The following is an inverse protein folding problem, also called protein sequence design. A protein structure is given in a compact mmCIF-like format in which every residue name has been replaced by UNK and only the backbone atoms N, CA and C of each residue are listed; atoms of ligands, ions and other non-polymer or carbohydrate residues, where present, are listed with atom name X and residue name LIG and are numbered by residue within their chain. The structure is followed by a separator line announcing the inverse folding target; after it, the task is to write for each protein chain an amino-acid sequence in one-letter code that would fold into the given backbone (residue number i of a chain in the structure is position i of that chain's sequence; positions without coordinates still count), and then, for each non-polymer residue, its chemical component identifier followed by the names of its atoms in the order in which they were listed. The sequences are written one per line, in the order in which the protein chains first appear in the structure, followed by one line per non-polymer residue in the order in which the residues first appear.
data_IF_469634624532
#
_entry.id   IF_469634624532
#
_cell.length_a   1.000
_cell.length_b   1.000
_cell.length_c   1.000
_cell.angle_alpha   90.00
_cell.angle_beta   90.00
_cell.angle_gamma   90.00
#
_symmetry.space_group_name_H-M   'P 1'
#
loop_
_entity.id
_entity.type
_entity.pdbx_description
1 polymer ?
#
# COMPACT_ATOMS: atom_id res chain seq x y z
N UNK A 1 -24.64 -12.37 -13.97
CA UNK A 1 -23.38 -11.23 -14.56
C UNK A 1 -23.31 -9.77 -15.02
N UNK A 2 -25.16 -9.90 -15.33
CA UNK A 2 -25.82 -8.10 -15.85
C UNK A 2 -25.80 -7.65 -14.63
N UNK A 3 -25.63 -8.05 -13.09
CA UNK A 3 -25.75 -7.60 -12.08
C UNK A 3 -24.55 -6.40 -11.56
N UNK A 4 -23.30 -6.54 -12.08
CA UNK A 4 -22.09 -5.31 -12.48
C UNK A 4 -22.49 -4.18 -13.05
N UNK A 5 -23.60 -4.24 -13.88
CA UNK A 5 -23.54 -3.38 -14.62
C UNK A 5 -24.54 -2.97 -14.51
N UNK A 6 -25.38 -3.46 -13.98
CA UNK A 6 -26.87 -2.90 -13.33
C UNK A 6 -26.25 -2.07 -11.84
N UNK A 7 -25.65 -2.56 -11.18
CA UNK A 7 -24.77 -2.20 -9.89
C UNK A 7 -23.86 -0.84 -10.46
N UNK A 8 -23.35 -0.96 -11.20
CA UNK A 8 -22.35 0.28 -11.54
C UNK A 8 -23.76 1.23 -11.77
N UNK A 9 -24.28 1.12 -13.11
CA UNK A 9 -25.63 1.82 -12.96
C UNK A 9 -26.60 2.33 -11.84
N UNK A 10 -26.78 1.65 -11.34
CA UNK A 10 -27.21 1.65 -9.50
C UNK A 10 -26.69 2.83 -8.51
N UNK A 11 -25.21 2.62 -8.56
CA UNK A 11 -24.27 3.17 -8.28
C UNK A 11 -24.19 4.67 -8.30
N UNK A 12 -23.62 4.45 -9.98
CA UNK A 12 -24.05 5.83 -10.40
C UNK A 12 -25.16 6.58 -10.58
N UNK A 13 -26.16 6.01 -10.80
CA UNK A 13 -27.53 6.61 -10.26
C UNK A 13 -27.71 7.65 -9.50
N UNK A 14 -27.28 6.51 -8.04
CA UNK A 14 -27.65 6.87 -6.50
C UNK A 14 -26.41 7.92 -6.56
N UNK A 15 -25.51 7.66 -7.16
CA UNK A 15 -24.62 9.08 -7.35
C UNK A 15 -24.53 9.81 -8.27
N UNK A 16 -26.18 9.97 -9.05
CA UNK A 16 -25.70 10.93 -10.23
C UNK A 16 -27.31 12.12 -9.71
N UNK A 17 -27.71 12.07 -8.49
CA UNK A 17 -28.73 13.11 -8.25
C UNK A 17 -27.97 14.26 -7.91
N UNK A 18 -28.19 15.13 -8.53
CA UNK A 18 -27.66 16.58 -8.37
C UNK A 18 -29.01 17.01 -7.27
N UNK A 19 -29.18 16.81 -5.72
CA UNK A 19 -30.11 17.31 -5.18
C UNK A 19 -29.61 18.98 -5.15
N UNK A 20 -30.95 19.69 -4.93
CA UNK A 20 -31.10 21.07 -5.14
C UNK A 20 -30.50 21.21 -3.43
N UNK A 21 -29.54 22.54 -3.47
CA UNK A 21 -28.84 22.71 -1.79
C UNK A 21 -30.27 22.66 -0.89
N UNK A 22 -29.89 22.10 -0.21
CA UNK A 22 -30.80 22.26 1.12
C UNK A 22 -30.27 23.39 1.87
N UNK A 23 -31.61 23.90 2.17
CA UNK A 23 -31.87 25.41 2.91
C UNK A 23 -30.81 25.75 4.57
N UNK A 24 -30.00 26.10 3.97
CA UNK A 24 -28.70 26.38 5.18
C UNK A 24 -29.38 26.93 6.64
N UNK A 25 -29.08 26.09 7.74
CA UNK A 25 -29.44 25.87 8.89
C UNK A 25 -28.68 27.40 9.08
N UNK A 26 -29.42 27.54 10.35
CA UNK A 26 -28.74 28.81 11.49
C UNK A 26 -27.07 28.63 11.88
N UNK A 27 -26.62 27.17 12.18
CA UNK A 27 -25.05 26.97 11.99
C UNK A 27 -24.05 27.65 10.58
N UNK A 28 -25.10 27.44 9.47
CA UNK A 28 -24.36 27.23 8.04
C UNK A 28 -24.26 28.92 7.94
N UNK A 29 -25.08 29.49 8.51
CA UNK A 29 -24.88 30.86 8.50
C UNK A 29 -23.75 31.52 9.62
N UNK A 30 -23.65 30.99 10.72
CA UNK A 30 -22.69 31.57 11.74
C UNK A 30 -21.11 31.01 10.93
N UNK A 31 -21.35 29.46 10.10
CA UNK A 31 -19.58 29.33 9.70
C UNK A 31 -19.20 30.16 8.52
N UNK A 32 -20.60 30.70 7.65
CA UNK A 32 -20.20 31.72 6.69
C UNK A 32 -19.60 33.22 7.07
N UNK A 33 -20.34 33.49 8.20
CA UNK A 33 -19.95 34.92 8.93
C UNK A 33 -18.88 34.92 9.67
N UNK A 34 -18.40 33.80 9.86
CA UNK A 34 -17.11 33.25 10.71
C UNK A 34 -15.68 33.34 9.31
N UNK A 35 -15.94 32.85 8.23
CA UNK A 35 -15.19 32.12 7.32
C UNK A 35 -14.42 33.63 6.47
N UNK A 36 -13.08 33.45 6.91
CA UNK A 36 -12.34 34.63 6.13
C UNK A 36 -11.18 33.33 5.15
N UNK A 37 -11.32 32.38 5.32
CA UNK A 37 -10.09 31.26 5.18
C UNK A 37 -11.08 30.16 3.98
N UNK A 38 -10.56 30.08 3.07
CA UNK A 38 -11.19 29.08 1.73
C UNK A 38 -11.37 27.50 2.39
N UNK A 39 -12.31 26.60 2.57
CA UNK A 39 -12.08 25.54 3.53
C UNK A 39 -11.51 24.96 2.25
N UNK A 40 -11.33 24.55 0.68
CA UNK A 40 -10.71 23.57 0.05
C UNK A 40 -9.19 23.67 0.06
N UNK A 41 -8.72 25.34 0.05
CA UNK A 41 -7.64 25.77 -0.16
C UNK A 41 -6.64 26.11 0.82
N UNK A 42 -7.49 26.45 1.96
CA UNK A 42 -6.67 27.38 3.22
C UNK A 42 -6.19 28.43 2.95
N UNK A 43 -6.36 28.98 1.56
CA UNK A 43 -6.23 30.67 1.78
C UNK A 43 -7.26 31.66 1.96
N UNK A 44 -6.92 32.77 1.84
CA UNK A 44 -7.91 34.13 2.52
C UNK A 44 -8.68 34.29 1.40
N UNK A 45 -10.04 34.50 1.70
CA UNK A 45 -10.97 34.41 1.12
C UNK A 45 -10.94 35.80 0.54
N UNK A 46 -11.13 36.58 -0.89
CA UNK A 46 -11.20 37.29 -1.65
C UNK A 46 -12.93 37.91 -2.17
N UNK A 47 -13.85 38.73 -2.68
CA UNK A 47 -14.23 39.04 -3.38
C UNK A 47 -15.19 37.64 -3.79
N UNK A 48 -14.84 37.22 -4.27
CA UNK A 48 -15.73 36.30 -5.41
C UNK A 48 -16.03 34.98 -4.13
N UNK A 49 -16.74 35.02 -3.29
CA UNK A 49 -16.92 33.85 -2.45
C UNK A 49 -18.35 33.10 -3.75
N UNK A 50 -17.70 31.74 -2.91
CA UNK A 50 -18.85 30.82 -3.15
C UNK A 50 -18.98 29.68 -2.97
N UNK A 51 -20.64 29.06 -1.85
CA UNK A 51 -21.06 28.32 -1.01
C UNK A 51 -21.21 27.11 -1.52
N UNK A 52 -20.15 26.26 -1.43
CA UNK A 52 -19.77 24.50 -1.85
C UNK A 52 -21.21 24.15 -0.93
N UNK A 53 -21.68 23.12 -1.62
CA UNK A 53 -22.64 21.97 -1.40
C UNK A 53 -22.34 20.92 -1.91
N UNK A 54 -22.34 19.75 -0.90
CA UNK A 54 -22.24 17.92 -1.49
C UNK A 54 -23.38 18.30 -2.18
N UNK A 55 -22.75 17.60 -3.86
CA UNK A 55 -23.72 17.16 -4.39
C UNK A 55 -24.69 16.14 -4.62
N UNK A 56 -24.03 15.26 -3.53
CA UNK A 56 -25.10 13.90 -2.67
C UNK A 56 -26.34 14.27 -1.88
N UNK A 57 -25.58 14.77 -0.62
CA UNK A 57 -26.51 14.70 0.00
C UNK A 57 -27.58 16.76 -0.25
N UNK A 58 -26.53 17.61 -0.67
CA UNK A 58 -27.14 18.88 -0.56
C UNK A 58 -27.18 19.42 0.43
N UNK A 59 -26.00 19.08 1.17
CA UNK A 59 -26.05 19.74 2.55
C UNK A 59 -24.61 20.56 2.24
N UNK A 60 -24.73 22.09 3.37
CA UNK A 60 -23.59 22.68 2.72
C UNK A 60 -22.15 22.53 3.66
N UNK A 61 -21.38 22.49 2.55
CA UNK A 61 -19.96 21.89 3.17
C UNK A 61 -18.92 23.32 3.30
N UNK A 62 -19.29 24.58 3.11
CA UNK A 62 -18.42 25.54 3.73
C UNK A 62 -18.47 26.64 2.38
N UNK A 63 -17.45 28.13 2.58
CA UNK A 63 -17.53 29.39 1.81
C UNK A 63 -15.97 28.58 1.38
N UNK A 64 -16.07 29.05 -0.62
CA UNK A 64 -14.65 28.79 -1.19
C UNK A 64 -14.72 29.84 -2.29
N UNK A 65 -13.56 29.93 -2.55
CA UNK A 65 -13.03 30.58 -4.05
C UNK A 65 -14.14 29.83 -5.02
N UNK A 66 -14.87 30.51 -5.84
CA UNK A 66 -15.07 30.08 -7.52
C UNK A 66 -14.48 29.02 -7.73
N UNK A 67 -12.94 29.41 -8.46
CA UNK A 67 -12.24 28.76 -8.63
C UNK A 67 -11.89 27.25 -8.21
N UNK A 68 -11.72 27.18 -6.66
CA UNK A 68 -11.47 26.35 -6.40
C UNK A 68 -12.56 25.20 -6.18
N UNK A 69 -14.13 25.79 -5.61
CA UNK A 69 -14.88 24.86 -5.95
C UNK A 69 -15.19 24.55 -7.65
N UNK A 70 -15.08 25.04 -8.48
CA UNK A 70 -15.26 24.58 -9.96
C UNK A 70 -13.91 23.64 -10.12
N UNK A 71 -12.83 23.49 -9.37
CA UNK A 71 -11.87 22.48 -9.74
C UNK A 71 -12.43 21.54 -8.86
N UNK A 72 -12.85 21.14 -8.04
CA UNK A 72 -13.67 20.87 -6.48
C UNK A 72 -14.78 19.33 -7.68
N UNK A 73 -13.97 18.56 -8.33
CA UNK A 73 -14.95 17.26 -8.92
C UNK A 73 -14.87 16.14 -8.43
N UNK A 74 -15.38 14.97 -8.58
CA UNK A 74 -15.49 13.65 -8.16
C UNK A 74 -15.26 12.81 -9.18
N UNK A 75 -14.11 12.17 -9.44
CA UNK A 75 -14.31 11.29 -10.34
C UNK A 75 -15.17 10.34 -11.07
N UNK A 76 -15.28 10.42 -12.41
CA UNK A 76 -15.87 9.72 -13.06
C UNK A 76 -15.99 8.26 -13.64
N UNK A 77 -14.69 7.55 -13.25
CA UNK A 77 -13.93 6.15 -13.03
C UNK A 77 -13.96 5.48 -11.79
N UNK A 78 -14.66 4.60 -11.80
CA UNK A 78 -14.87 3.56 -10.99
C UNK A 78 -13.40 2.42 -11.10
N UNK A 79 -12.86 3.16 -10.25
CA UNK A 79 -11.50 1.19 -9.97
C UNK A 79 -12.12 0.03 -9.63
N UNK A 80 -12.34 -1.01 -9.76
CA UNK A 80 -12.10 -2.36 -9.53
C UNK A 80 -11.22 -3.08 -9.63
N UNK A 81 -10.29 -3.11 -8.41
CA UNK A 81 -9.20 -4.00 -8.20
C UNK A 81 -9.56 -5.96 -7.77
N UNK A 82 -9.17 -6.28 -8.84
CA UNK A 82 -9.31 -7.76 -8.77
C UNK A 82 -7.65 -8.24 -8.13
N UNK A 83 -7.81 -8.99 -7.04
CA UNK A 83 -6.61 -9.46 -6.80
C UNK A 83 -6.71 -10.71 -7.22
N UNK A 84 -5.75 -11.00 -8.68
CA UNK A 84 -5.33 -12.18 -9.01
C UNK A 84 -5.73 -12.72 -9.96
N UNK A 85 -6.37 -11.51 -10.80
CA UNK A 85 -6.49 -11.40 -12.01
C UNK A 85 -5.63 -12.32 -13.55
N UNK A 86 -4.19 -12.01 -12.90
CA UNK A 86 -3.23 -12.59 -13.72
C UNK A 86 -3.03 -13.94 -13.06
N UNK A 87 -2.99 -15.30 -14.15
CA UNK A 87 -3.57 -16.52 -14.07
C UNK A 87 -4.33 -17.06 -13.74
N UNK A 88 -5.78 -16.45 -13.68
CA UNK A 88 -6.93 -17.09 -13.75
C UNK A 88 -7.76 -16.51 -15.36
N UNK A 89 -8.69 -17.32 -15.88
CA UNK A 89 -9.35 -17.18 -17.15
C UNK A 89 -10.29 -15.90 -17.53
N UNK A 90 -9.56 -14.68 -17.27
CA UNK A 90 -10.05 -13.58 -17.13
C UNK A 90 -11.32 -13.34 -18.88
N UNK A 91 -10.70 -14.15 -19.27
CA UNK A 91 -12.09 -14.25 -20.32
C UNK A 91 -13.69 -13.83 -20.27
N UNK A 92 -13.70 -14.69 -19.44
CA UNK A 92 -15.28 -15.05 -19.04
C UNK A 92 -15.92 -13.81 -18.82
N UNK A 93 -15.18 -13.06 -18.16
CA UNK A 93 -15.30 -11.27 -17.95
C UNK A 93 -15.26 -10.61 -18.73
N UNK A 94 -14.22 -10.38 -19.28
CA UNK A 94 -14.14 -10.10 -20.95
C UNK A 94 -14.89 -10.28 -21.95
N UNK A 95 -15.50 -11.31 -22.01
CA UNK A 95 -17.09 -11.78 -22.72
C UNK A 95 -18.12 -11.19 -22.66
N UNK A 96 -18.36 -11.28 -20.88
CA UNK A 96 -19.23 -10.80 -20.41
C UNK A 96 -19.96 -9.41 -20.47
N UNK A 97 -18.75 -8.90 -20.54
CA UNK A 97 -18.40 -6.85 -20.17
C UNK A 97 -18.70 -6.77 -22.44
N UNK A 98 -18.98 -7.54 -23.05
CA UNK A 98 -19.31 -7.70 -24.46
C UNK A 98 -20.71 -7.73 -24.22
N UNK A 99 -21.68 -7.43 -24.30
CA UNK A 99 -23.25 -7.29 -23.35
C UNK A 99 -23.90 -6.07 -24.50
N UNK A 100 -23.02 -5.24 -25.14
CA UNK A 100 -23.52 -3.96 -25.37
C UNK A 100 -22.50 -3.81 -27.11
N UNK A 101 -22.54 -2.94 -28.03
CA UNK A 101 -21.79 -2.28 -29.06
C UNK A 101 -20.70 -1.75 -28.48
N UNK A 102 -20.45 -1.01 -27.39
CA UNK A 102 -19.77 -0.16 -26.67
C UNK A 102 -18.34 -1.00 -26.35
N UNK A 103 -17.31 -0.50 -27.07
CA UNK A 103 -16.31 -0.74 -26.77
C UNK A 103 -15.36 -1.19 -25.97
N UNK A 104 -14.70 -2.37 -25.47
CA UNK A 104 -14.06 -2.94 -24.66
C UNK A 104 -12.57 -3.08 -25.23
N UNK A 105 -11.79 -1.82 -24.22
CA UNK A 105 -10.16 -1.61 -24.35
C UNK A 105 -9.69 -3.03 -23.56
N UNK A 106 -8.47 -3.60 -23.84
CA UNK A 106 -7.77 -4.52 -22.88
C UNK A 106 -6.37 -4.44 -23.31
N UNK A 107 -5.80 -4.51 -22.54
CA UNK A 107 -3.94 -4.44 -22.10
C UNK A 107 -3.62 -6.02 -22.00
N UNK A 108 -3.34 -6.57 -23.79
CA UNK A 108 -3.08 -8.00 -23.36
C UNK A 108 -1.40 -8.29 -22.74
N UNK A 109 -1.21 -9.39 -21.92
CA UNK A 109 -0.15 -9.91 -22.19
C UNK A 109 0.52 -10.43 -23.23
N UNK A 110 -0.75 -11.58 -23.25
CA UNK A 110 -0.66 -12.34 -24.27
C UNK A 110 -1.44 -13.12 -25.05
N UNK A 111 -2.02 -13.93 -25.84
CA UNK A 111 -3.38 -14.19 -26.19
C UNK A 111 -3.98 -15.03 -25.00
N UNK A 112 -3.89 -15.61 -24.16
CA UNK A 112 -4.40 -16.22 -22.66
C UNK A 112 -4.42 -15.08 -21.94
N UNK A 113 -3.59 -13.96 -21.45
CA UNK A 113 -3.58 -13.24 -20.16
C UNK A 113 -3.63 -11.99 -20.70
N UNK A 114 -4.41 -11.55 -19.64
CA UNK A 114 -4.84 -9.96 -19.87
C UNK A 114 -4.04 -9.07 -18.35
N UNK A 115 -3.56 -7.85 -19.08
CA UNK A 115 -3.23 -6.94 -17.82
C UNK A 115 -4.21 -6.14 -17.30
N UNK A 116 -5.20 -6.03 -17.99
CA UNK A 116 -6.41 -4.94 -17.76
C UNK A 116 -7.31 -4.85 -18.84
N UNK A 117 -8.45 -4.56 -18.16
CA UNK A 117 -9.52 -4.48 -19.10
C UNK A 117 -10.39 -3.05 -18.87
N UNK A 118 -10.90 -2.18 -19.60
CA UNK A 118 -11.62 -0.71 -19.79
C UNK A 118 -12.94 -1.41 -20.44
N UNK A 119 -13.91 -0.86 -19.58
CA UNK A 119 -15.02 -0.29 -20.77
C UNK A 119 -15.83 0.69 -20.43
N UNK A 120 -15.60 1.67 -21.59
CA UNK A 120 -16.37 2.88 -21.30
C UNK A 120 -17.93 2.92 -21.35
N UNK A 121 -18.32 3.28 -20.36
CA UNK A 121 -20.12 3.25 -20.24
C UNK A 121 -20.09 4.89 -20.93
N UNK A 122 -21.06 4.81 -22.03
CA UNK A 122 -21.41 6.26 -22.34
C UNK A 122 -22.41 7.01 -21.42
N UNK A 123 -22.50 7.57 -20.91
CA UNK A 123 -23.22 8.26 -19.47
C UNK A 123 -23.62 9.41 -20.70
N UNK A 124 -24.55 9.79 -20.77
CA UNK A 124 -24.77 10.82 -21.49
C UNK A 124 -24.66 12.18 -20.18
N UNK A 125 -23.42 13.01 -19.88
CA UNK A 125 -22.81 14.16 -19.59
C UNK A 125 -21.37 14.20 -19.17
N UNK A 126 -20.28 14.62 -20.14
CA UNK A 126 -18.82 14.56 -19.64
C UNK A 126 -18.56 15.53 -19.01
N UNK A 127 -17.56 15.65 -18.55
CA UNK A 127 -16.41 16.89 -18.01
C UNK A 127 -15.33 16.79 -18.71
N UNK A 128 -14.66 17.88 -19.35
CA UNK A 128 -13.15 18.08 -19.60
C UNK A 128 -11.99 18.58 -18.29
N UNK A 129 -11.48 17.57 -17.35
CA UNK A 129 -11.23 17.33 -15.77
C UNK A 129 -9.28 17.23 -16.13
N UNK A 130 -9.00 16.25 -17.29
CA UNK A 130 -7.77 15.88 -17.73
C UNK A 130 -7.21 17.12 -18.37
N UNK A 131 -7.84 18.13 -18.57
CA UNK A 131 -6.97 18.99 -19.66
C UNK A 131 -6.17 20.03 -19.02
N UNK A 132 -6.41 20.27 -17.52
CA UNK A 132 -5.86 21.11 -16.51
C UNK A 132 -4.75 20.74 -15.53
N UNK A 133 -4.82 19.56 -15.05
CA UNK A 133 -3.61 19.19 -14.16
C UNK A 133 -3.39 17.55 -13.74
N UNK A 134 -1.92 17.43 -13.75
CA UNK A 134 -1.67 15.74 -13.55
C UNK A 134 -2.74 15.32 -12.24
N UNK A 135 -2.80 13.85 -12.57
CA UNK A 135 -3.41 13.28 -11.61
C UNK A 135 -2.20 12.30 -10.75
N UNK A 136 -2.37 12.45 -9.29
CA UNK A 136 -1.61 11.70 -8.27
C UNK A 136 -2.33 10.85 -7.90
N UNK A 137 -1.74 9.65 -7.36
CA UNK A 137 -1.94 8.52 -7.10
C UNK A 137 -1.10 7.85 -5.84
N UNK A 138 -1.54 7.98 -4.77
CA UNK A 138 -0.53 7.34 -3.95
C UNK A 138 -0.65 5.79 -3.98
N UNK A 139 0.56 5.01 -4.27
CA UNK A 139 0.32 3.00 -3.91
C UNK A 139 1.40 2.90 -3.38
N UNK A 140 1.55 1.88 -2.07
CA UNK A 140 2.13 0.87 -1.57
C UNK A 140 2.98 -0.32 -2.31
N UNK A 141 3.86 -0.35 -2.86
CA UNK A 141 4.73 -1.40 -3.43
C UNK A 141 5.36 -1.94 -2.73
N UNK A 142 5.35 -3.05 -3.23
CA UNK A 142 6.10 -4.05 -2.02
C UNK A 142 7.19 -5.05 -3.06
N UNK A 143 8.18 -4.71 -2.37
CA UNK A 143 9.51 -5.28 -3.00
C UNK A 143 9.95 -7.00 -1.95
N UNK A 144 10.40 -7.96 -3.02
CA UNK A 144 11.36 -8.84 -2.22
C UNK A 144 12.56 -9.20 -2.67
N UNK A 145 13.61 -9.22 -1.74
CA UNK A 145 15.06 -9.85 -2.03
C UNK A 145 15.29 -10.64 -1.25
N UNK A 146 15.85 -11.70 -2.48
CA UNK A 146 16.72 -13.26 -1.34
C UNK A 146 17.81 -12.73 -1.69
N UNK A 147 18.69 -13.24 -0.53
CA UNK A 147 19.62 -13.18 -0.41
C UNK A 147 20.32 -14.73 0.19
N UNK A 148 21.51 -15.43 -0.39
CA UNK A 148 22.19 -16.21 -0.02
C UNK A 148 22.93 -16.23 1.35
N UNK A 149 22.88 -17.08 2.08
CA UNK A 149 23.88 -16.96 3.36
C UNK A 149 24.18 -18.84 3.19
N UNK A 150 25.92 -18.96 3.22
CA UNK A 150 26.44 -19.52 2.80
C UNK A 150 26.27 -20.71 4.41
N UNK A 151 26.64 -22.30 4.53
CA UNK A 151 27.24 -22.98 5.41
C UNK A 151 28.18 -22.32 6.28
N UNK A 152 28.36 -22.86 7.30
CA UNK A 152 29.40 -22.36 7.67
C UNK A 152 29.63 -20.89 8.51
N UNK A 153 28.69 -20.52 8.02
CA UNK A 153 28.80 -18.65 8.36
C UNK A 153 27.73 -18.84 10.08
N UNK A 154 28.77 -17.59 10.89
CA UNK A 154 28.36 -17.91 12.45
C UNK A 154 27.57 -16.54 12.25
N UNK A 155 28.09 -15.92 11.33
CA UNK A 155 27.37 -14.10 11.08
C UNK A 155 27.57 -13.32 9.82
N UNK A 156 26.67 -12.57 9.50
CA UNK A 156 26.22 -12.16 8.37
C UNK A 156 26.08 -10.54 8.32
N UNK A 157 27.26 -10.06 7.40
CA UNK A 157 26.71 -8.34 7.71
C UNK A 157 26.15 -8.05 5.78
N UNK A 158 24.98 -7.88 5.78
CA UNK A 158 24.53 -7.64 4.55
C UNK A 158 24.15 -5.67 4.01
N UNK A 159 25.12 -5.33 3.09
CA UNK A 159 25.07 -3.64 3.31
C UNK A 159 24.21 -3.89 1.97
N UNK A 160 22.90 -2.61 1.99
CA UNK A 160 22.45 -2.54 0.83
C UNK A 160 21.38 -3.66 0.79
N UNK A 161 20.73 -3.87 1.12
CA UNK A 161 19.56 -5.05 1.18
C UNK A 161 18.66 -4.71 0.63
N UNK A 162 18.40 -3.69 0.27
CA UNK A 162 17.79 -2.59 -0.45
C UNK A 162 17.88 -1.81 -1.21
N UNK A 163 17.69 -2.08 -2.70
CA UNK A 163 17.91 -0.89 -3.33
C UNK A 163 18.40 0.27 -3.04
N UNK A 164 19.75 0.77 -3.56
CA UNK A 164 20.04 2.58 -3.41
C UNK A 164 19.27 3.40 -3.69
N UNK A 165 18.29 3.69 -2.84
CA UNK A 165 17.35 4.27 -2.92
C UNK A 165 16.86 4.78 -1.74
N UNK A 166 15.24 4.61 -2.06
CA UNK A 166 14.44 4.94 -1.25
C UNK A 166 14.26 3.73 -0.11
N UNK A 167 14.48 4.32 1.36
CA UNK A 167 13.89 3.57 2.52
C UNK A 167 12.75 2.99 2.37
N UNK A 168 12.08 1.82 2.91
CA UNK A 168 10.90 1.28 2.71
C UNK A 168 10.08 1.67 3.91
N UNK A 169 9.13 1.72 4.17
CA UNK A 169 8.48 2.18 5.83
C UNK A 169 8.87 0.58 6.35
N UNK A 170 8.24 -0.46 5.49
CA UNK A 170 7.92 -1.58 6.30
C UNK A 170 8.90 -2.79 5.56
N UNK A 171 10.16 -3.24 6.83
CA UNK A 171 10.59 -4.73 6.59
C UNK A 171 9.88 -6.34 7.23
N UNK A 172 10.10 -6.80 6.23
CA UNK A 172 9.49 -8.40 7.55
C UNK A 172 10.86 -9.03 6.84
N UNK A 173 11.70 -9.33 7.63
CA UNK A 173 12.51 -10.60 7.42
C UNK A 173 12.28 -12.08 8.00
N UNK A 174 12.71 -13.15 6.89
CA UNK A 174 12.67 -14.52 7.36
C UNK A 174 13.89 -15.64 6.82
N UNK A 175 14.18 -15.99 7.81
CA UNK A 175 15.33 -17.23 6.98
C UNK A 175 14.81 -18.53 6.96
N UNK A 176 14.84 -19.04 5.34
CA UNK A 176 14.27 -20.49 5.20
C UNK A 176 15.27 -21.48 4.30
N UNK A 177 15.43 -22.21 4.20
CA UNK A 177 16.08 -23.62 3.91
C UNK A 177 16.85 -22.91 2.43
N UNK A 178 17.89 -23.40 1.94
CA UNK A 178 18.08 -22.90 0.47
C UNK A 178 17.46 -23.97 -0.25
N UNK A 179 17.15 -25.39 -0.11
CA UNK A 179 16.96 -26.07 -1.03
C UNK A 179 15.27 -26.19 -1.17
N UNK A 180 14.80 -25.66 0.28
CA UNK A 180 13.31 -25.61 0.39
C UNK A 180 12.89 -24.65 -0.84
N UNK A 181 13.55 -23.46 -0.65
CA UNK A 181 13.58 -22.17 -1.19
C UNK A 181 13.33 -22.69 -2.62
N UNK A 182 14.26 -23.27 -2.75
CA UNK A 182 14.34 -23.71 -4.92
C UNK A 182 13.45 -25.19 -5.04
N UNK A 183 12.28 -25.44 -4.11
CA UNK A 183 11.70 -26.23 -4.68
C UNK A 183 11.69 -28.08 -4.35
N UNK A 184 13.04 -28.15 -3.20
CA UNK A 184 12.86 -29.27 -2.86
C UNK A 184 11.58 -30.40 -2.57
N UNK A 185 11.10 -31.33 -2.73
CA UNK A 185 9.69 -31.81 -2.72
C UNK A 185 10.22 -32.31 -1.37
N UNK A 186 10.69 -32.63 -0.60
CA UNK A 186 10.49 -33.30 0.82
C UNK A 186 10.89 -32.24 1.88
N UNK A 187 10.66 -30.72 1.11
CA UNK A 187 11.22 -29.62 2.72
C UNK A 187 10.25 -28.72 2.26
N UNK A 188 9.65 -27.43 2.87
CA UNK A 188 8.59 -26.80 2.93
C UNK A 188 9.70 -25.36 2.81
N UNK A 189 8.82 -24.24 1.57
CA UNK A 189 9.53 -23.12 1.26
C UNK A 189 8.94 -22.14 2.55
N UNK A 190 8.07 -22.56 3.29
CA UNK A 190 7.27 -21.42 4.12
C UNK A 190 7.34 -22.14 5.65
N UNK A 191 8.50 -22.60 5.94
CA UNK A 191 9.04 -22.76 6.93
C UNK A 191 10.28 -21.85 7.67
N UNK A 192 9.73 -20.88 8.05
CA UNK A 192 10.64 -19.80 8.47
C UNK A 192 11.47 -20.00 10.17
N UNK A 193 12.61 -20.59 9.90
CA UNK A 193 13.61 -21.31 10.64
C UNK A 193 14.38 -19.86 11.64
N UNK A 194 14.59 -20.46 13.35
CA UNK A 194 15.06 -19.15 13.80
C UNK A 194 16.40 -19.67 13.63
N UNK A 195 17.27 -20.56 13.18
CA UNK A 195 18.29 -20.47 12.75
C UNK A 195 19.65 -20.89 13.93
N UNK A 196 18.97 -20.34 15.18
CA UNK A 196 19.80 -20.03 16.28
C UNK A 196 20.35 -18.81 16.10
N UNK A 197 19.39 -17.69 15.43
CA UNK A 197 19.85 -16.52 15.70
C UNK A 197 19.99 -16.02 17.49
N UNK A 198 21.19 -15.19 17.71
CA UNK A 198 21.47 -14.58 18.38
C UNK A 198 21.79 -13.42 18.69
N UNK A 199 21.85 -12.84 17.35
CA UNK A 199 21.46 -11.16 17.57
C UNK A 199 21.07 -10.84 16.04
N UNK A 200 20.21 -9.63 16.19
CA UNK A 200 19.62 -9.63 14.79
C UNK A 200 19.57 -7.65 14.84
N UNK A 201 19.93 -6.95 14.42
CA UNK A 201 19.50 -5.32 13.92
C UNK A 201 19.69 -4.98 12.54
N UNK A 202 18.63 -4.30 12.00
CA UNK A 202 18.93 -2.94 11.25
C UNK A 202 19.56 -2.10 11.20
N UNK A 203 20.05 -1.62 10.11
CA UNK A 203 20.68 0.04 10.09
C UNK A 203 20.35 0.65 8.99
N UNK A 204 19.49 2.07 9.41
CA UNK A 204 19.21 3.08 8.26
C UNK A 204 20.06 3.89 8.27
N UNK A 205 21.29 4.51 7.52
CA UNK A 205 21.96 5.39 7.21
C UNK A 205 23.50 5.10 8.34
N UNK A 206 23.44 4.41 8.79
CA UNK A 206 24.33 3.71 10.28
C UNK A 206 23.38 4.15 11.56
N UNK A 207 22.45 4.30 11.60
CA UNK A 207 21.68 4.49 13.06
C UNK A 207 21.24 3.11 13.07
N UNK A 208 21.24 2.37 13.98
CA UNK A 208 20.68 1.16 14.41
C UNK A 208 19.54 0.91 14.68
N UNK A 209 18.42 -0.12 14.29
CA UNK A 209 16.93 -0.27 14.66
C UNK A 209 17.00 -1.77 15.05
N UNK A 210 16.22 -2.43 15.91
CA UNK A 210 15.95 -1.70 17.08
C UNK A 210 17.33 -0.62 17.96
N UNK A 211 16.82 0.30 18.36
CA UNK A 211 18.47 0.70 19.47
C UNK A 211 19.07 -0.05 20.28
N UNK A 212 18.46 -1.37 20.63
CA UNK A 212 18.65 -2.44 21.42
C UNK A 212 19.09 -3.88 20.23
N UNK A 213 19.75 -3.77 20.05
CA UNK A 213 19.61 -5.28 18.79
C UNK A 213 18.69 -6.54 19.27
N UNK A 214 18.44 -7.16 18.73
CA UNK A 214 17.58 -8.25 19.34
C UNK A 214 18.45 -9.17 19.63
N UNK A 215 18.21 -9.90 20.97
CA UNK A 215 19.39 -11.28 21.35
C UNK A 215 18.49 -12.32 21.82
N UNK A 216 17.30 -12.98 20.71
CA UNK A 216 16.76 -13.73 21.19
C UNK A 216 17.65 -15.20 21.54
N UNK A 217 17.37 -15.90 22.54
CA UNK A 217 17.65 -17.42 22.72
C UNK A 217 16.50 -18.30 22.93
N UNK A 218 16.11 -19.02 21.91
CA UNK A 218 15.45 -20.23 21.25
C UNK A 218 15.37 -21.41 22.81
N UNK A 219 16.66 -21.83 23.04
CA UNK A 219 17.12 -22.97 23.90
C UNK A 219 16.09 -22.41 25.35
N UNK A 220 16.48 -21.25 25.62
CA UNK A 220 16.13 -20.51 27.21
C UNK A 220 14.54 -20.15 27.01
N UNK A 221 13.90 -19.84 25.63
CA UNK A 221 12.71 -19.57 25.54
C UNK A 221 12.59 -18.29 25.64
N UNK A 222 13.87 -17.69 25.79
CA UNK A 222 13.99 -16.25 25.71
C UNK A 222 14.07 -15.22 24.28
N UNK A 223 12.84 -14.94 24.01
CA UNK A 223 12.52 -14.50 22.09
C UNK A 223 11.12 -13.69 22.14
N UNK A 224 10.68 -13.43 23.24
CA UNK A 224 9.31 -12.46 23.60
C UNK A 224 9.35 -11.27 22.68
N UNK A 225 10.57 -10.19 22.91
CA UNK A 225 11.19 -8.96 21.64
C UNK A 225 10.99 -9.65 20.63
N UNK A 226 11.85 -10.62 20.28
CA UNK A 226 11.54 -10.97 18.66
C UNK A 226 10.14 -11.39 18.16
N UNK A 227 9.60 -11.88 18.63
CA UNK A 227 8.42 -12.23 18.75
C UNK A 227 7.56 -11.20 18.77
N UNK A 228 7.48 -10.24 19.65
CA UNK A 228 6.95 -8.71 19.31
C UNK A 228 6.68 -7.77 18.39
N UNK A 229 8.25 -8.49 17.61
CA UNK A 229 8.27 -7.41 16.23
C UNK A 229 7.19 -7.41 15.23
N UNK A 230 6.73 -9.04 15.42
CA UNK A 230 6.13 -9.15 14.19
C UNK A 230 4.16 -8.43 14.41
N UNK A 231 4.28 -8.00 15.76
CA UNK A 231 3.03 -7.40 16.29
C UNK A 231 3.54 -5.52 16.04
N UNK A 232 4.64 -5.24 16.33
CA UNK A 232 4.88 -3.74 16.24
C UNK A 232 5.08 -3.54 14.94
N UNK A 233 5.85 -4.34 14.02
CA UNK A 233 6.24 -3.96 12.38
C UNK A 233 5.08 -4.29 11.59
N UNK A 234 3.87 -5.24 11.90
CA UNK A 234 3.15 -4.92 10.92
C UNK A 234 1.95 -4.17 11.23
N UNK A 235 1.53 -3.27 12.87
CA UNK A 235 0.87 -2.60 13.32
C UNK A 235 -0.36 -2.88 13.44
N UNK A 236 -0.74 -4.33 14.04
CA UNK A 236 -1.93 -4.86 14.33
C UNK A 236 -1.25 -4.41 16.08
N UNK A 237 -0.18 -3.94 16.54
CA UNK A 237 -0.08 -3.59 18.01
C UNK A 237 -1.07 -3.23 18.25
N UNK A 238 -1.81 -2.94 19.58
CA UNK A 238 -2.97 -2.54 19.91
C UNK A 238 -4.24 -2.79 19.38
N UNK A 239 -5.00 -3.87 18.22
CA UNK A 239 -5.40 -3.69 17.31
C UNK A 239 -6.31 -4.97 17.86
N UNK A 240 -7.56 -5.14 17.56
CA UNK A 240 -8.39 -6.69 18.36
C UNK A 240 -8.13 -7.76 16.97
N UNK A 241 -6.89 -7.96 16.78
CA UNK A 241 -6.44 -8.40 15.42
C UNK A 241 -5.15 -9.22 15.95
N UNK A 242 -4.70 -10.76 15.36
CA UNK A 242 -3.96 -11.24 15.86
C UNK A 242 -3.24 -11.60 14.33
N UNK A 243 -2.16 -12.37 14.22
CA UNK A 243 -0.76 -12.57 13.47
C UNK A 243 -1.31 -13.47 13.11
N UNK A 244 -2.03 -14.49 13.79
CA UNK A 244 -2.19 -16.10 13.51
C UNK A 244 -1.09 -17.28 13.82
N UNK A 245 0.33 -16.30 14.58
CA UNK A 245 1.54 -17.62 15.00
C UNK A 245 1.09 -17.15 15.96
N UNK A 246 1.19 -18.30 17.37
CA UNK A 246 1.47 -18.70 18.40
C UNK A 246 2.72 -17.94 18.99
N UNK A 247 3.32 -17.89 20.13
CA UNK A 247 4.77 -17.71 20.40
C UNK A 247 5.11 -18.92 20.22
N UNK A 248 4.57 -20.70 20.19
CA UNK A 248 5.25 -21.85 20.37
C UNK A 248 5.48 -21.99 19.03
N UNK A 249 4.33 -21.47 18.40
CA UNK A 249 4.85 -21.72 16.33
C UNK A 249 5.80 -20.98 16.33
N UNK A 250 6.12 -19.73 16.73
CA UNK A 250 7.22 -18.60 16.40
C UNK A 250 8.45 -19.49 16.02
N UNK A 251 8.70 -19.88 17.33
CA UNK A 251 10.09 -21.01 17.62
C UNK A 251 10.20 -22.19 16.78
N UNK A 252 9.48 -22.52 16.58
CA UNK A 252 9.04 -23.85 15.55
C UNK A 252 8.93 -24.00 14.01
N UNK A 253 9.34 -23.01 13.88
CA UNK A 253 9.22 -22.07 12.01
C UNK A 253 8.53 -21.29 11.68
N UNK A 254 7.97 -20.47 12.25
CA UNK A 254 7.41 -19.43 12.02
C UNK A 254 7.49 -18.29 11.97
N UNK A 255 9.59 -18.41 12.70
CA UNK A 255 10.50 -16.96 12.73
C UNK A 255 10.65 -15.74 11.91
N UNK A 256 9.48 -14.87 11.70
CA UNK A 256 9.59 -13.93 11.17
C UNK A 256 9.88 -12.53 11.92
N UNK A 257 10.91 -11.85 11.45
CA UNK A 257 10.79 -10.27 12.02
C UNK A 257 10.34 -9.22 11.08
N UNK A 258 9.67 -8.32 11.71
CA UNK A 258 9.34 -7.04 10.98
C UNK A 258 9.05 -5.89 12.00
N UNK A 259 9.62 -4.99 10.92
CA UNK A 259 10.37 -3.24 11.47
C UNK A 259 9.57 -2.44 10.77
N UNK A 260 8.59 -1.73 11.43
CA UNK A 260 8.33 -0.27 11.03
C UNK A 260 9.56 0.24 10.90
N UNK A 261 9.49 1.22 9.53
CA UNK A 261 10.71 1.71 9.56
C UNK A 261 10.16 3.81 9.58
N UNK A 262 9.15 3.77 9.79
CA UNK A 262 8.23 5.34 9.59
C UNK A 262 8.99 5.73 11.01
N UNK A 263 9.47 7.35 10.84
CA UNK A 263 9.26 7.84 12.09
C UNK A 263 8.89 7.69 12.99
N UNK A 264 7.45 7.89 12.70
CA UNK A 264 6.52 7.76 14.02
C UNK A 264 5.83 6.47 13.99
N UNK A 265 6.17 5.48 13.79
CA UNK A 265 5.56 3.84 13.93
C UNK A 265 4.49 3.50 13.23
N UNK A 266 3.83 3.98 12.33
CA UNK A 266 2.66 4.26 11.39
C UNK A 266 2.67 3.81 10.10
N UNK A 267 3.82 2.80 10.07
CA UNK A 267 3.76 2.06 8.54
C UNK A 267 2.35 1.84 8.02
N UNK A 268 1.07 1.11 9.10
CA UNK A 268 -0.17 0.63 8.86
C UNK A 268 -1.18 1.54 8.85
N UNK A 269 -0.81 3.09 8.76
CA UNK A 269 -1.86 4.30 8.97
C UNK A 269 -2.01 4.69 7.60
N UNK A 270 -2.91 4.81 6.53
CA UNK A 270 -3.59 5.07 6.08
C UNK A 270 -3.88 6.77 5.83
N UNK A 271 -4.19 7.19 6.64
CA UNK A 271 -4.60 8.35 7.41
C UNK A 271 -3.20 9.72 7.03
N UNK A 272 -2.31 9.55 7.12
CA UNK A 272 -1.11 10.57 6.80
C UNK A 272 -0.36 9.77 6.02
N UNK A 273 1.13 10.38 5.60
CA UNK A 273 1.89 9.94 5.01
C UNK A 273 3.20 10.37 5.21
N UNK A 274 3.78 9.65 5.42
CA UNK A 274 5.86 9.78 5.51
C UNK A 274 5.91 10.15 4.69
N UNK A 275 7.47 11.52 4.55
CA UNK A 275 8.23 11.43 3.73
C UNK A 275 8.54 11.09 3.35
N UNK A 276 8.92 11.02 2.03
CA UNK A 276 9.97 9.47 1.17
C UNK A 276 11.38 9.82 1.53
N UNK A 277 12.45 9.01 1.92
CA UNK A 277 13.83 9.17 2.60
C UNK A 277 14.65 8.55 1.66
N UNK A 278 15.49 8.88 1.06
CA UNK A 278 16.67 8.07 0.62
C UNK A 278 17.69 8.32 1.45
N UNK A 279 18.23 6.40 1.31
CA UNK A 279 19.32 6.11 2.29
C UNK A 279 19.74 4.52 2.10
N UNK A 280 20.60 4.22 2.72
CA UNK A 280 21.19 3.06 2.63
C UNK A 280 20.44 1.55 3.88
N UNK A 281 19.37 0.72 3.97
CA UNK A 281 19.38 -0.28 4.69
C UNK A 281 20.72 -1.69 4.76
N UNK A 282 21.00 -1.78 5.77
CA UNK A 282 22.37 -2.34 6.29
C UNK A 282 21.44 -3.15 7.50
N UNK A 283 21.31 -4.77 7.38
CA UNK A 283 21.14 -5.60 7.91
C UNK A 283 21.98 -6.60 8.63
N UNK A 284 22.19 -6.64 10.01
CA UNK A 284 23.06 -7.68 10.92
C UNK A 284 22.54 -8.85 11.52
N UNK A 285 22.79 -9.79 11.10
CA UNK A 285 22.51 -11.24 11.71
C UNK A 285 23.88 -11.91 12.55
N UNK A 286 23.70 -12.37 13.68
CA UNK A 286 24.68 -13.39 14.22
C UNK A 286 23.64 -14.26 14.82
N UNK A 287 24.76 -15.95 14.47
CA UNK A 287 24.02 -16.77 14.77
C UNK A 287 24.73 -17.82 16.14
N UNK A 288 23.68 -17.99 17.33
CA UNK A 288 24.69 -19.16 18.04
C UNK A 288 25.33 -20.08 17.13
N UNK A 289 25.51 -20.45 16.73
CA UNK A 289 26.43 -21.68 16.19
C UNK A 289 26.54 -21.43 14.75
N UNK A 290 27.45 -22.19 13.63
CA UNK A 290 27.94 -21.97 12.28
C UNK A 290 26.76 -22.86 11.81
N UNK A 291 26.21 -22.01 10.77
CA UNK A 291 25.38 -22.77 10.11
C UNK A 291 25.61 -23.99 9.44
N UNK A 292 24.63 -25.13 9.39
CA UNK A 292 25.00 -26.55 8.98
C UNK A 292 24.27 -26.88 7.61
N UNK A 293 23.65 -25.72 6.74
CA UNK A 293 23.22 -25.74 5.59
C UNK A 293 23.01 -24.01 5.15
N UNK A 294 23.28 -24.04 3.82
CA UNK A 294 23.07 -23.03 3.02
C UNK A 294 21.40 -22.88 3.28
N UNK A 295 21.25 -20.90 3.71
CA UNK A 295 20.03 -20.40 4.15
C UNK A 295 20.48 -19.38 3.14
N UNK A 296 18.58 -19.21 2.87
CA UNK A 296 17.85 -17.82 2.12
C UNK A 296 17.45 -17.12 2.91
N UNK A 297 18.09 -15.67 3.15
CA UNK A 297 17.68 -14.44 4.12
C UNK A 297 16.56 -13.89 2.96
N UNK A 298 15.27 -14.25 3.50
CA UNK A 298 14.03 -13.52 2.31
C UNK A 298 13.74 -11.66 2.86
N UNK A 299 13.90 -10.60 2.11
CA UNK A 299 13.52 -9.52 2.85
C UNK A 299 12.49 -9.34 1.94
N UNK A 300 11.44 -9.10 3.02
CA UNK A 300 9.46 -8.54 1.81
C UNK A 300 9.69 -7.23 2.47
N UNK A 301 9.68 -5.82 1.70
CA UNK A 301 9.82 -4.38 1.52
C UNK A 301 8.71 -3.93 1.05
N UNK A 302 8.22 -2.86 2.12
CA UNK A 302 6.91 -2.23 1.44
C UNK A 302 7.61 -0.35 1.54
N UNK A 303 7.04 0.00 0.30
CA UNK A 303 7.82 1.76 -0.10
C UNK A 303 6.00 2.32 -0.62
N UNK A 304 6.33 3.53 -0.29
CA UNK A 304 4.80 4.58 -0.30
C UNK A 304 5.61 5.10 -1.57
N UNK A 305 4.96 4.83 -2.53
CA UNK A 305 4.85 5.95 -3.91
C UNK A 305 3.85 6.34 -4.56
N UNK A 306 4.57 7.45 -5.56
CA UNK A 306 3.23 8.11 -6.50
C UNK A 306 3.43 7.40 -7.86
N UNK A 307 2.31 7.00 -8.22
CA UNK A 307 1.74 7.61 -9.56
C UNK A 307 1.50 8.38 -10.10
N UNK A 308 1.62 9.41 -11.43
CA UNK A 308 1.24 10.52 -11.80
C UNK A 308 1.43 10.19 -13.41
N UNK A 309 -0.31 10.64 -13.72
CA UNK A 309 -1.04 10.21 -15.14
C UNK A 309 -1.01 12.06 -15.53
N UNK A 310 -0.56 12.46 -16.47
CA UNK A 310 -0.52 13.38 -16.98
C UNK A 310 -1.47 14.10 -18.19
N UNK A 311 -1.35 14.79 -18.44
CA UNK A 311 -3.18 15.81 -19.95
C UNK A 311 -2.56 14.43 -20.83
N UNK A 312 -2.23 13.98 -21.36
CA UNK A 312 -1.71 13.17 -22.22
C UNK A 312 -2.05 12.01 -22.12
N UNK A 313 -2.09 11.35 -20.99
CA UNK A 313 -2.59 10.21 -20.65
C UNK A 313 -1.00 8.98 -20.43
N UNK A 314 0.27 9.76 -20.11
CA UNK A 314 1.11 9.40 -19.86
C UNK A 314 1.56 8.87 -18.41
N UNK A 315 2.22 7.72 -18.02
CA UNK A 315 2.29 7.69 -16.82
C UNK A 315 3.85 7.45 -16.37
N UNK A 316 3.82 8.49 -15.22
CA UNK A 316 5.48 8.72 -14.49
C UNK A 316 5.40 8.20 -13.01
N UNK A 317 6.47 7.54 -12.89
CA UNK A 317 6.65 6.62 -11.10
C UNK A 317 7.34 7.63 -10.78
N UNK A 318 7.70 7.55 -9.72
CA UNK A 318 8.32 8.22 -8.75
C UNK A 318 9.43 7.22 -8.47
N UNK A 319 9.13 6.13 -8.87
CA UNK A 319 10.55 4.90 -8.47
C UNK A 319 11.06 4.28 -9.50
N UNK A 320 12.48 3.94 -9.67
CA UNK A 320 13.12 3.15 -10.90
C UNK A 320 13.11 1.60 -10.80
N UNK A 321 12.59 1.09 -12.00
CA UNK A 321 12.46 -0.32 -11.91
C UNK A 321 13.67 -0.65 -12.00
#
# INVERSE_FOLDING_TARGET
MNRLCEDVKTIVKKNSFQKCPVPLTDEDKIKISNSNICYICETELNEDLFYDFDWHTGSFRGVAHQVCSSKYRIPRHIPIFLHNLSHYDAHFIVHALNFDDDKVEVIPQNKERYISFSKQLTINNQPKVLASTTAKYPITRAEVKVLTIPLGVQGKTLDNILFLGQVPKRCIIGFVNNSAFNGSLTKNPFTFENYGIKSFSLYIDGQQIPSKALQPSFDNNIFTSAYHTLFSGTGIHFLNEGNAISREQYAKGYCLLAFDLTPDLSANSSAHWNLIKHGSVRLEVRFEYSLTQTINCIVYAEFDNIIEIDKNRNVSVDYSS
#
